data_IF_087236320316
#
_entry.id   IF_087236320316
#
_cell.length_a   1.000
_cell.length_b   1.000
_cell.length_c   1.000
_cell.angle_alpha   90.00
_cell.angle_beta   90.00
_cell.angle_gamma   90.00
#
_symmetry.space_group_name_H-M   'P 1'
#
loop_
_entity.id
_entity.type
_entity.pdbx_description
1 polymer ?
#
# COMPACT_ATOMS: atom_id res chain seq x y z
N UNK A 1 10.80 5.23 23.77
CA UNK A 1 10.20 5.97 23.02
C UNK A 1 10.75 5.99 21.78
N UNK A 2 11.84 5.78 21.09
CA UNK A 2 12.23 5.75 20.22
C UNK A 2 11.43 5.30 18.66
N UNK A 3 11.12 3.92 19.43
CA UNK A 3 10.55 3.05 18.15
C UNK A 3 8.56 3.34 17.77
N UNK A 4 8.18 4.33 19.16
CA UNK A 4 6.88 4.42 18.73
C UNK A 4 7.18 5.73 17.95
N UNK A 5 8.30 7.10 18.25
CA UNK A 5 8.51 8.04 17.09
C UNK A 5 8.25 7.22 15.87
N UNK A 6 9.21 6.66 15.29
CA UNK A 6 9.24 6.05 14.22
C UNK A 6 8.05 5.42 13.30
N UNK A 7 7.11 4.78 13.86
CA UNK A 7 5.55 4.49 13.94
C UNK A 7 4.79 5.44 13.72
N UNK A 8 4.71 6.48 14.08
CA UNK A 8 4.55 7.76 13.92
C UNK A 8 4.59 8.70 12.67
N UNK A 9 5.97 8.43 12.39
CA UNK A 9 6.55 9.16 10.74
C UNK A 9 5.84 8.40 10.19
N UNK A 10 5.87 6.88 9.99
CA UNK A 10 5.38 5.79 8.92
C UNK A 10 4.20 6.14 8.76
N UNK A 11 3.19 6.30 9.34
CA UNK A 11 1.71 6.62 9.91
C UNK A 11 1.15 7.85 9.36
N UNK A 12 1.92 9.00 9.40
CA UNK A 12 2.23 10.18 8.96
C UNK A 12 2.01 10.66 7.39
N UNK A 13 3.49 9.91 7.39
CA UNK A 13 3.76 10.33 5.58
C UNK A 13 2.93 9.03 4.95
N UNK A 14 2.29 8.05 5.42
CA UNK A 14 1.01 7.20 4.78
C UNK A 14 0.14 7.66 5.03
N UNK A 15 -0.29 8.64 5.79
CA UNK A 15 -1.51 9.79 6.03
C UNK A 15 -1.01 11.14 4.52
N UNK A 16 -0.26 11.48 4.65
CA UNK A 16 0.15 12.85 4.12
C UNK A 16 -0.07 12.55 2.21
N UNK A 17 -0.10 11.35 1.72
CA UNK A 17 0.10 11.07 0.30
C UNK A 17 -1.15 10.02 -0.02
N UNK A 18 -1.57 10.44 -1.60
CA UNK A 18 -1.84 9.59 -2.60
C UNK A 18 -0.75 8.14 -2.85
N UNK A 19 -1.53 7.02 -2.59
CA UNK A 19 -0.97 5.85 -3.18
C UNK A 19 -1.22 5.31 -4.14
N UNK A 20 -0.31 4.43 -5.03
CA UNK A 20 -1.43 3.60 -5.87
C UNK A 20 -0.67 2.34 -6.31
N UNK A 21 -0.93 1.24 -5.83
CA UNK A 21 -0.48 -0.45 -5.77
C UNK A 21 -1.19 -0.95 -7.20
N UNK A 22 -0.41 -1.44 -7.74
CA UNK A 22 -1.07 -2.01 -9.35
C UNK A 22 -0.34 -3.78 -8.67
N UNK A 23 -2.01 -4.38 -9.15
CA UNK A 23 -1.45 -5.66 -9.69
C UNK A 23 -0.02 -6.02 -10.83
N UNK A 24 0.93 -7.20 -10.63
CA UNK A 24 2.02 -7.17 -11.21
C UNK A 24 1.32 -7.21 -12.80
N UNK A 25 0.28 -8.13 -13.13
CA UNK A 25 -0.22 -7.38 -14.96
C UNK A 25 -1.09 -6.51 -15.09
N UNK A 26 -1.25 -5.83 -13.81
CA UNK A 26 -1.74 -3.90 -14.33
C UNK A 26 -3.28 -3.89 -14.13
N UNK A 27 -3.92 -5.23 -14.19
CA UNK A 27 -5.09 -5.32 -14.16
C UNK A 27 -6.29 -4.27 -12.69
N UNK A 28 -5.79 -4.71 -11.92
CA UNK A 28 -6.14 -3.81 -10.45
C UNK A 28 -4.89 -2.75 -10.50
N UNK A 29 -5.84 -1.56 -9.45
CA UNK A 29 -5.45 -0.89 -8.88
C UNK A 29 -5.77 -0.62 -7.77
N UNK A 30 -5.46 0.05 -6.26
CA UNK A 30 -6.00 0.04 -4.89
C UNK A 30 -4.94 1.84 -5.12
N UNK A 31 -5.91 2.10 -4.49
CA UNK A 31 -5.59 3.83 -3.89
C UNK A 31 -6.18 3.99 -2.63
N UNK A 32 -5.14 4.41 -2.39
CA UNK A 32 -4.34 4.53 -0.74
C UNK A 32 -4.09 5.79 -0.38
N UNK A 33 -5.13 6.32 0.41
CA UNK A 33 -5.41 7.57 1.04
C UNK A 33 -5.59 7.70 2.45
N UNK A 34 -5.33 8.83 3.10
CA UNK A 34 -5.56 8.95 4.51
C UNK A 34 -5.16 7.87 5.41
N UNK A 35 -4.21 6.91 4.71
CA UNK A 35 -3.88 5.37 5.14
C UNK A 35 -4.61 4.46 5.02
N UNK A 36 -6.03 4.34 3.85
CA UNK A 36 -6.98 3.67 4.02
C UNK A 36 -6.64 3.79 2.09
N UNK A 37 -7.58 2.30 2.28
CA UNK A 37 -8.23 2.22 0.77
C UNK A 37 -8.85 2.90 0.45
N UNK A 38 -9.28 3.88 -0.50
CA UNK A 38 -10.38 4.76 -1.17
C UNK A 38 -10.20 3.77 -2.31
N UNK A 39 -10.17 3.15 -3.01
CA UNK A 39 -10.54 2.99 -3.88
C UNK A 39 -9.98 1.95 -5.02
N UNK A 40 -10.60 0.90 -5.58
CA UNK A 40 -10.13 0.28 -6.09
C UNK A 40 -10.52 -0.15 -7.78
N UNK A 41 -9.47 0.43 -8.29
CA UNK A 41 -9.40 0.58 -10.12
C UNK A 41 -9.86 -0.90 -10.63
N UNK A 42 -10.57 -1.16 -11.89
CA UNK A 42 -10.39 -2.59 -12.86
C UNK A 42 -9.97 -1.67 -13.81
N UNK A 43 -8.85 -1.81 -14.34
CA UNK A 43 -7.94 -1.18 -15.55
C UNK A 43 -8.33 -1.92 -16.77
N UNK A 44 -8.92 -3.39 -16.67
CA UNK A 44 -9.26 -4.47 -17.69
C UNK A 44 -10.49 -5.00 -17.63
N UNK A 45 -10.94 -5.41 -18.65
CA UNK A 45 -12.82 -6.17 -18.83
C UNK A 45 -12.39 -7.41 -17.93
N UNK A 46 -11.53 -7.84 -17.72
CA UNK A 46 -11.68 -9.24 -17.10
C UNK A 46 -11.00 -9.55 -16.07
N UNK A 47 -10.57 -8.79 -14.75
CA UNK A 47 -9.75 -8.42 -14.11
C UNK A 47 -10.07 -10.03 -12.31
N UNK A 48 -9.39 -10.90 -12.23
CA UNK A 48 -9.93 -12.03 -11.68
C UNK A 48 -9.91 -11.39 -9.51
N UNK A 49 -10.14 -12.24 -8.89
CA UNK A 49 -9.78 -11.89 -7.53
C UNK A 49 -8.70 -12.24 -7.12
N UNK A 50 -7.63 -12.96 -7.37
CA UNK A 50 -5.91 -13.05 -7.34
C UNK A 50 -5.55 -11.62 -8.06
N UNK A 51 -5.99 -10.84 -8.98
CA UNK A 51 -5.43 -9.29 -9.09
C UNK A 51 -5.60 -8.56 -8.01
N UNK A 52 -6.78 -8.43 -7.81
CA UNK A 52 -7.09 -7.45 -6.35
C UNK A 52 -6.44 -8.11 -5.31
N UNK A 53 -6.46 -9.18 -5.35
CA UNK A 53 -5.20 -9.75 -3.88
C UNK A 53 -3.60 -9.67 -3.81
N UNK A 54 -3.23 -9.59 -5.09
CA UNK A 54 -1.65 -9.42 -5.47
C UNK A 54 -1.97 -7.71 -5.52
N UNK A 55 -3.03 -6.81 -6.06
CA UNK A 55 -2.42 -5.12 -5.73
C UNK A 55 -2.45 -4.86 -4.12
N UNK A 56 -3.22 -5.63 -3.04
CA UNK A 56 -3.72 -5.67 -1.81
C UNK A 56 -2.10 -6.43 -0.90
N UNK A 57 -1.32 -7.36 -1.81
CA UNK A 57 0.25 -7.51 -1.34
C UNK A 57 1.00 -6.96 -1.53
N UNK A 58 1.02 -6.49 -2.86
CA UNK A 58 1.81 -5.07 -3.36
C UNK A 58 1.67 -4.02 -2.19
N UNK A 59 0.75 -3.47 -1.99
CA UNK A 59 0.68 -2.06 -0.96
C UNK A 59 0.92 -2.73 0.29
N UNK A 60 0.96 -4.04 0.83
CA UNK A 60 1.61 -4.68 2.21
C UNK A 60 2.36 -4.80 2.18
N UNK A 61 3.29 -5.46 1.16
CA UNK A 61 4.80 -5.32 0.99
C UNK A 61 5.59 -4.17 0.91
N UNK A 62 4.68 -2.96 0.38
CA UNK A 62 5.36 -1.59 0.35
C UNK A 62 5.33 -1.13 1.92
N UNK A 63 3.99 -0.88 2.62
CA UNK A 63 4.39 -0.66 4.30
C UNK A 63 5.28 -1.66 4.61
N UNK A 64 5.32 -2.88 4.73
CA UNK A 64 6.29 -3.53 5.64
C UNK A 64 7.53 -2.99 5.23
N UNK A 65 7.84 -3.00 4.20
CA UNK A 65 9.58 -2.17 3.77
C UNK A 65 9.60 -1.07 4.77
N UNK A 66 8.82 0.12 4.21
CA UNK A 66 9.41 1.12 4.96
C UNK A 66 9.10 1.29 6.48
N UNK A 67 8.69 0.17 7.03
CA UNK A 67 8.57 -0.30 8.36
C UNK A 67 10.05 -1.11 8.74
N UNK A 68 10.00 -1.82 8.00
CA UNK A 68 11.65 -2.01 8.25
C UNK A 68 13.07 -1.49 8.32
N UNK A 69 12.61 -0.76 7.13
CA UNK A 69 13.56 0.63 6.94
C UNK A 69 14.17 1.47 7.79
N UNK A 70 12.46 1.56 8.19
CA UNK A 70 12.72 2.30 9.76
C UNK A 70 13.79 1.86 10.94
N UNK A 71 13.19 0.96 11.01
CA UNK A 71 13.92 -0.28 12.19
C UNK A 71 15.57 -0.64 12.05
N UNK A 72 15.99 -1.34 10.62
CA UNK A 72 17.17 -1.07 10.52
C UNK A 72 16.89 -2.67 10.23
N UNK A 73 15.99 -2.80 9.90
CA UNK A 73 15.83 -5.07 9.84
C UNK A 73 15.29 -5.04 8.77
#
# INVERSE_FOLDING_TARGET
MFKLFKLVEIYNKLKSQTYFFHSRNKKVSLVIQDARVTQVLFNSPNPSPDDVKDAINQGAEYIESEVKKSFGL
#
